data_IF_936366431041
#
_entry.id   IF_936366431041
#
_cell.length_a   1.000
_cell.length_b   1.000
_cell.length_c   1.000
_cell.angle_alpha   90.00
_cell.angle_beta   90.00
_cell.angle_gamma   90.00
#
_symmetry.space_group_name_H-M   'P 1'
#
loop_
_entity.id
_entity.type
_entity.pdbx_description
1 polymer ?
#
# COMPACT_ATOMS: atom_id res chain seq x y z
N UNK A 1 45.99 35.82 13.42
CA UNK A 1 46.30 34.33 14.07
C UNK A 1 45.75 34.61 15.83
N UNK A 2 44.47 34.30 16.14
CA UNK A 2 44.00 32.65 16.52
C UNK A 2 42.65 32.66 16.14
N UNK A 3 41.84 31.67 15.03
CA UNK A 3 40.41 31.25 14.99
C UNK A 3 39.96 30.23 16.54
N UNK A 4 38.88 30.99 17.21
CA UNK A 4 38.07 30.23 17.78
C UNK A 4 36.77 30.35 17.46
N UNK A 5 36.19 29.71 16.22
CA UNK A 5 35.66 28.45 16.64
C UNK A 5 34.80 28.41 17.94
N UNK A 6 33.44 29.22 17.79
CA UNK A 6 32.29 28.56 18.18
C UNK A 6 31.20 28.56 17.30
N UNK A 7 31.38 27.36 16.60
CA UNK A 7 30.84 26.73 15.35
C UNK A 7 29.11 26.48 15.85
N UNK A 8 28.08 27.34 15.62
CA UNK A 8 26.88 27.17 15.65
C UNK A 8 26.32 25.64 15.30
N UNK A 9 26.50 24.59 15.85
CA UNK A 9 25.80 23.49 15.54
C UNK A 9 24.26 23.19 15.30
N UNK A 10 24.14 23.89 14.23
CA UNK A 10 22.61 23.77 13.66
C UNK A 10 22.83 22.76 12.99
N UNK A 11 21.94 21.32 13.96
CA UNK A 11 21.56 20.04 14.32
C UNK A 11 20.21 20.28 13.59
N UNK A 12 20.64 20.38 11.91
CA UNK A 12 19.26 20.27 10.77
C UNK A 12 18.84 18.22 11.45
N UNK A 13 17.96 18.13 11.66
CA UNK A 13 17.26 17.34 12.37
C UNK A 13 16.51 16.91 11.01
N UNK A 14 17.23 16.27 9.85
CA UNK A 14 16.75 15.55 9.00
C UNK A 14 15.76 14.80 9.49
N UNK A 15 14.55 14.82 9.84
CA UNK A 15 13.78 13.96 10.30
C UNK A 15 13.14 13.08 8.85
N UNK A 16 13.71 12.30 8.11
CA UNK A 16 13.29 11.60 7.31
C UNK A 16 12.01 11.21 7.34
N UNK A 17 10.64 11.86 6.90
CA UNK A 17 9.52 10.92 6.93
C UNK A 17 9.53 10.00 5.72
N UNK A 18 9.90 9.06 6.28
CA UNK A 18 9.54 7.61 5.94
C UNK A 18 8.33 7.41 6.27
N UNK A 19 7.57 8.30 5.56
CA UNK A 19 5.81 8.44 4.71
C UNK A 19 5.37 7.13 4.42
N UNK A 20 3.76 7.12 4.51
CA UNK A 20 2.67 6.36 4.26
C UNK A 20 2.63 7.35 2.42
N UNK A 21 3.63 7.15 1.68
CA UNK A 21 3.50 7.53 0.25
C UNK A 21 2.75 6.80 0.21
N UNK A 22 1.49 7.49 -0.56
CA UNK A 22 0.29 6.26 -1.10
C UNK A 22 1.08 6.07 -2.35
N UNK A 23 0.43 5.00 -3.61
CA UNK A 23 1.02 4.14 -4.26
C UNK A 23 1.29 5.46 -5.47
N UNK A 24 2.64 5.39 -6.13
CA UNK A 24 2.32 6.70 -7.44
C UNK A 24 1.52 6.05 -8.43
N UNK A 25 0.97 7.13 -9.56
CA UNK A 25 0.28 6.79 -10.63
C UNK A 25 0.81 6.12 -11.53
N UNK A 26 2.06 6.27 -11.65
CA UNK A 26 3.16 5.37 -12.73
C UNK A 26 3.11 3.89 -12.16
N UNK A 27 3.08 3.29 -10.96
CA UNK A 27 3.00 2.38 -10.38
C UNK A 27 1.44 1.74 -11.62
N UNK A 28 0.05 2.37 -11.35
CA UNK A 28 -0.79 2.03 -12.13
C UNK A 28 -0.48 1.79 -13.15
N UNK A 29 0.29 3.10 -14.01
CA UNK A 29 0.22 2.99 -15.08
C UNK A 29 0.80 1.72 -16.24
N UNK A 30 1.58 0.88 -15.09
CA UNK A 30 2.51 -0.60 -15.49
C UNK A 30 1.66 -1.58 -15.75
N UNK A 31 -0.14 -1.03 -15.31
CA UNK A 31 -1.36 -2.43 -14.94
C UNK A 31 -1.07 -3.11 -13.96
N UNK A 32 -2.53 -3.66 -13.46
CA UNK A 32 -2.53 -4.49 -12.31
C UNK A 32 -1.57 -5.78 -12.86
N UNK A 33 -1.20 -6.30 -11.27
CA UNK A 33 -0.58 -8.11 -11.61
C UNK A 33 -1.76 -8.74 -11.30
N UNK A 34 -3.32 -8.06 -10.87
CA UNK A 34 -4.27 -8.73 -10.86
C UNK A 34 -5.64 -8.43 -10.64
N UNK A 35 -6.37 -8.44 -11.52
CA UNK A 35 -7.65 -8.04 -11.03
C UNK A 35 -8.82 -8.76 -10.91
N UNK A 36 -9.67 -8.81 -9.13
CA UNK A 36 -10.53 -9.87 -9.14
C UNK A 36 -11.60 -9.30 -8.80
N UNK A 37 -12.74 -9.41 -8.72
CA UNK A 37 -14.13 -9.04 -8.53
C UNK A 37 -14.83 -9.68 -7.59
N UNK A 38 -15.81 -8.96 -7.00
CA UNK A 38 -16.22 -9.45 -5.38
C UNK A 38 -17.67 -9.19 -5.79
N UNK A 39 -18.61 -9.46 -4.78
CA UNK A 39 -19.93 -9.37 -4.15
C UNK A 39 -20.14 -8.79 -3.10
N UNK A 40 -19.26 -8.12 -2.66
CA UNK A 40 -19.25 -7.56 -1.03
C UNK A 40 -19.11 -6.02 -1.46
N UNK A 41 -19.38 -5.18 -0.73
CA UNK A 41 -19.05 -3.73 -0.82
C UNK A 41 -17.31 -3.54 -0.52
N UNK A 42 -17.44 -2.34 -1.76
CA UNK A 42 -15.91 -1.85 -1.64
C UNK A 42 -14.88 -2.15 -0.63
N UNK A 43 -16.12 -0.88 0.90
CA UNK A 43 -14.99 -0.41 2.29
C UNK A 43 -14.83 -2.07 2.89
N UNK A 44 -16.67 -3.08 3.22
CA UNK A 44 -15.77 -4.13 3.38
C UNK A 44 -14.65 -5.19 2.85
N UNK A 45 -14.55 -5.00 1.79
CA UNK A 45 -13.35 -5.51 0.83
C UNK A 45 -12.18 -4.93 1.08
N UNK A 46 -12.17 -3.94 1.11
CA UNK A 46 -10.57 -3.11 1.45
C UNK A 46 -10.47 -3.49 2.87
N UNK A 47 -11.27 -3.44 4.14
CA UNK A 47 -10.98 -3.14 5.41
C UNK A 47 -10.20 -4.61 5.83
N UNK A 48 -10.98 -5.91 5.03
CA UNK A 48 -10.26 -7.52 5.14
C UNK A 48 -8.86 -7.46 4.37
N UNK A 49 -9.07 -7.16 3.15
CA UNK A 49 -7.59 -7.04 2.68
C UNK A 49 -6.44 -6.52 3.54
N UNK A 50 -6.79 -5.04 4.32
CA UNK A 50 -6.04 -4.34 5.21
C UNK A 50 -5.41 -5.21 6.22
N UNK A 51 -6.78 -5.75 6.92
CA UNK A 51 -6.43 -6.68 8.13
C UNK A 51 -5.80 -8.27 7.75
N UNK A 52 -6.02 -8.79 6.38
CA UNK A 52 -5.69 -9.84 6.30
C UNK A 52 -4.00 -9.58 5.61
N UNK A 53 -3.42 -8.69 5.36
CA UNK A 53 -2.43 -8.59 5.02
C UNK A 53 -1.02 -7.57 5.90
N UNK A 54 -1.60 -7.49 7.27
CA UNK A 54 -1.16 -7.12 8.50
C UNK A 54 -0.75 -8.36 9.32
N UNK A 55 -1.21 -9.61 8.65
CA UNK A 55 -0.90 -10.65 9.76
C UNK A 55 0.70 -10.76 9.54
N UNK A 56 1.16 -10.68 10.31
CA UNK A 56 3.20 -10.72 10.71
C UNK A 56 3.21 -12.81 10.42
N UNK A 57 2.69 -13.42 10.64
CA UNK A 57 2.79 -14.46 10.22
C UNK A 57 2.90 -15.14 8.90
N UNK A 58 2.05 -14.41 7.96
CA UNK A 58 2.20 -14.58 6.18
C UNK A 58 2.72 -13.86 6.23
N UNK A 59 3.16 -12.68 6.41
CA UNK A 59 4.09 -11.81 5.79
C UNK A 59 5.04 -10.96 6.26
N UNK A 60 5.76 -11.75 7.07
CA UNK A 60 7.32 -11.39 8.16
C UNK A 60 6.61 -9.83 7.83
N UNK A 61 8.05 -9.06 8.08
CA UNK A 61 7.96 -7.50 8.55
C UNK A 61 7.53 -6.55 6.78
N UNK A 62 6.59 -7.32 6.30
CA UNK A 62 5.86 -6.78 5.22
C UNK A 62 3.78 -6.37 5.71
N UNK A 63 4.18 -6.65 6.66
CA UNK A 63 2.58 -6.78 7.73
C UNK A 63 2.43 -4.98 7.91
N UNK A 64 2.97 -3.88 7.40
CA UNK A 64 2.78 -2.62 8.07
C UNK A 64 2.09 -2.18 6.61
N UNK A 65 0.82 -2.17 6.83
CA UNK A 65 -0.27 -2.03 5.99
C UNK A 65 -1.65 -0.73 5.98
N UNK A 66 -1.83 -0.63 5.32
CA UNK A 66 -2.31 1.35 4.82
C UNK A 66 -3.96 1.07 4.24
N UNK A 67 -4.61 1.66 4.50
CA UNK A 67 -6.08 1.96 3.86
C UNK A 67 -5.97 3.00 3.72
N UNK A 68 -6.19 3.89 2.48
CA UNK A 68 -6.61 5.22 2.17
C UNK A 68 -7.89 5.55 1.59
N UNK A 69 -8.49 6.48 1.45
CA UNK A 69 -9.45 6.76 0.41
C UNK A 69 -9.13 7.48 -0.94
N UNK A 70 -9.94 6.93 -1.88
CA UNK A 70 -9.67 7.98 -3.17
C UNK A 70 -10.21 8.74 -3.75
N UNK A 71 -9.99 10.09 -4.15
CA UNK A 71 -10.42 11.37 -4.40
C UNK A 71 -11.63 10.89 -5.28
N UNK A 72 -11.67 9.97 -6.29
CA UNK A 72 -12.65 9.56 -7.48
C UNK A 72 -13.69 8.47 -6.38
N UNK A 73 -13.46 8.07 -5.34
CA UNK A 73 -14.40 6.70 -5.06
C UNK A 73 -13.43 5.81 -4.88
N UNK A 74 -13.91 5.09 -3.91
CA UNK A 74 -12.96 3.45 -3.35
C UNK A 74 -11.82 3.78 -2.55
N UNK A 75 -11.68 3.00 -2.06
CA UNK A 75 -10.10 2.53 -1.21
C UNK A 75 -8.80 2.32 -2.08
N UNK A 76 -7.33 2.93 -1.44
CA UNK A 76 -6.26 2.00 -1.86
C UNK A 76 -5.76 1.57 -0.65
N UNK A 77 -5.48 0.11 -0.29
CA UNK A 77 -5.10 -0.86 0.37
C UNK A 77 -3.39 -0.85 0.10
N UNK A 78 -2.39 -0.48 0.63
CA UNK A 78 -0.69 -0.50 0.36
C UNK A 78 -0.27 -0.79 1.83
N UNK A 79 1.01 -1.42 1.16
CA UNK A 79 2.28 -1.77 2.61
C UNK A 79 2.72 -0.51 2.39
N UNK A 80 3.82 -0.54 3.44
CA UNK A 80 5.00 0.65 3.73
C UNK A 80 5.61 0.69 1.82
N UNK A 81 6.36 1.60 1.93
CA UNK A 81 6.93 1.80 0.90
C UNK A 81 5.86 2.16 -0.72
N UNK A 82 4.70 1.50 -0.66
CA UNK A 82 3.47 1.34 -1.41
C UNK A 82 4.19 -0.38 -2.49
N UNK A 83 5.14 -0.94 -1.83
CA UNK A 83 5.57 -2.21 -2.89
C UNK A 83 4.30 -3.16 -3.20
N UNK A 84 3.51 -3.48 -2.61
CA UNK A 84 2.23 -3.81 -2.97
C UNK A 84 1.25 -2.90 -2.38
N UNK A 85 0.04 -2.92 -3.35
CA UNK A 85 -0.97 -2.16 -3.05
C UNK A 85 -2.52 -2.50 -4.14
N UNK A 86 -3.56 -2.24 -3.33
CA UNK A 86 -4.95 -3.21 -4.19
C UNK A 86 -5.74 -1.80 -4.16
N UNK A 87 -5.99 -1.37 -5.14
CA UNK A 87 -7.27 -0.38 -5.51
C UNK A 87 -8.51 -1.21 -5.29
N UNK A 88 -9.48 -0.85 -4.81
CA UNK A 88 -10.69 -1.54 -4.12
C UNK A 88 -11.68 -0.46 -4.82
N UNK A 89 -12.06 -0.83 -5.59
CA UNK A 89 -13.57 0.01 -6.09
C UNK A 89 -15.18 -0.66 -6.17
N UNK A 90 -15.81 0.27 -6.33
CA UNK A 90 -17.12 -0.28 -6.55
C UNK A 90 -17.62 -0.18 -7.82
N UNK A 91 -17.97 -1.02 -8.44
CA UNK A 91 -18.45 -1.33 -10.07
C UNK A 91 -19.93 -2.03 -9.71
N UNK A 92 -20.86 -1.07 -10.07
CA UNK A 92 -22.04 -1.51 -10.01
C UNK A 92 -22.43 -2.10 -9.08
N UNK A 93 -23.15 -3.14 -9.09
CA UNK A 93 -23.57 -4.21 -8.00
C UNK A 93 -22.30 -4.94 -7.91
N UNK A 94 -21.11 -4.65 -7.94
CA UNK A 94 -19.83 -5.57 -7.62
C UNK A 94 -19.17 -4.72 -7.34
N UNK A 95 -18.07 -5.14 -6.57
CA UNK A 95 -16.36 -4.62 -5.98
C UNK A 95 -15.39 -5.10 -7.04
N UNK A 96 -14.78 -4.44 -8.18
CA UNK A 96 -13.57 -4.37 -8.42
C UNK A 96 -12.56 -4.13 -7.48
N UNK A 97 -11.28 -4.98 -7.39
CA UNK A 97 -10.10 -5.18 -7.01
C UNK A 97 -8.80 -5.24 -7.91
N UNK A 98 -7.92 -4.14 -7.61
CA UNK A 98 -7.04 -3.92 -8.99
C UNK A 98 -5.60 -4.32 -8.10
N UNK A 99 -4.96 -5.10 -7.95
CA UNK A 99 -3.90 -5.36 -7.19
C UNK A 99 -2.36 -5.56 -7.98
N UNK A 100 -1.44 -4.78 -7.12
CA UNK A 100 -0.37 -4.14 -8.10
C UNK A 100 0.75 -4.78 -7.03
N UNK A 101 1.78 -5.24 -7.97
CA UNK A 101 3.24 -5.48 -6.95
C UNK A 101 4.08 -5.48 -8.41
N UNK A 102 5.50 -5.30 -7.70
CA UNK A 102 6.53 -5.75 -8.75
C UNK A 102 6.49 -7.01 -9.51
N UNK A 103 7.05 -6.76 -10.61
CA UNK A 103 7.59 -8.01 -11.51
C UNK A 103 8.43 -9.05 -10.65
N UNK A 104 7.88 -10.29 -11.23
CA UNK A 104 8.90 -11.38 -10.35
C UNK A 104 8.70 -11.58 -8.68
N UNK A 105 8.14 -10.64 -8.20
CA UNK A 105 7.89 -10.78 -6.45
C UNK A 105 7.49 -12.22 -6.37
N UNK A 106 7.62 -12.24 -5.22
CA UNK A 106 7.69 -13.95 -4.63
C UNK A 106 6.37 -13.99 -3.74
N UNK A 107 5.94 -12.72 -3.32
CA UNK A 107 4.84 -12.30 -2.33
C UNK A 107 3.91 -12.05 -3.56
N UNK A 108 3.90 -11.56 -4.31
CA UNK A 108 2.93 -11.34 -5.33
C UNK A 108 1.69 -12.22 -5.31
N UNK A 109 1.89 -13.46 -5.34
CA UNK A 109 1.03 -14.87 -5.68
C UNK A 109 0.55 -14.67 -3.90
N UNK A 110 1.15 -14.59 -3.02
CA UNK A 110 0.47 -15.12 -1.79
C UNK A 110 -0.79 -13.87 -1.23
N UNK A 111 -0.11 -12.32 -1.88
CA UNK A 111 -0.75 -11.40 -1.35
C UNK A 111 -1.92 -11.57 -2.31
N UNK A 112 -1.75 -11.98 -3.43
CA UNK A 112 -3.06 -12.04 -4.19
C UNK A 112 -4.08 -13.25 -4.02
N UNK A 113 -3.18 -14.25 -3.31
CA UNK A 113 -4.52 -14.98 -2.98
C UNK A 113 -5.45 -14.87 -1.43
N UNK A 114 -4.65 -14.01 -0.31
CA UNK A 114 -5.13 -13.43 0.58
C UNK A 114 -6.15 -12.02 -0.07
N UNK A 115 -6.08 -11.58 -0.97
CA UNK A 115 -7.20 -11.02 -1.63
C UNK A 115 -8.39 -12.03 -1.66
N UNK A 116 -8.00 -12.80 -2.50
CA UNK A 116 -9.35 -13.57 -2.93
C UNK A 116 -10.00 -14.28 -1.83
N UNK A 117 -9.25 -14.47 -0.48
CA UNK A 117 -10.03 -14.85 1.18
C UNK A 117 -11.25 -13.79 1.13
N UNK A 118 -10.94 -12.43 0.80
CA UNK A 118 -11.77 -11.19 0.86
C UNK A 118 -13.38 -10.96 0.40
N UNK A 119 -13.38 -11.84 -0.88
CA UNK A 119 -14.09 -11.73 -1.75
C UNK A 119 -15.60 -12.05 -1.84
#
# INVERSE_FOLDING_TARGET
>A
MKFLFLTSATVIAATVLAGCAAPSNSARAAGPFKVLSSAKQDAAVAQCIQVTWQNEAMFGTSSDVFLHDLSGGGFTVFTTESRYFADVHAKGPATAVEFYAPQGDTQAALRSAAIATCL
#
